data_IF_546225018608
#
_entry.id   IF_546225018608
#
_cell.length_a   1.000
_cell.length_b   1.000
_cell.length_c   1.000
_cell.angle_alpha   90.00
_cell.angle_beta   90.00
_cell.angle_gamma   90.00
#
_symmetry.space_group_name_H-M   'P 1'
#
loop_
_entity.id
_entity.type
_entity.pdbx_description
1 polymer ?
#
# COMPACT_ATOMS: atom_id res chain seq x y z
N UNK A 1 -1.52 -1.09 -15.12
CA UNK A 1 -1.06 -2.46 -15.88
C UNK A 1 -2.22 -3.92 -15.66
N UNK A 2 -2.48 -3.92 -14.41
CA UNK A 2 -3.99 -4.58 -13.93
C UNK A 2 -4.95 -4.46 -15.34
N UNK A 3 -5.12 -3.05 -15.20
CA UNK A 3 -6.41 -2.67 -16.03
C UNK A 3 -6.48 -2.83 -17.04
N UNK A 4 -5.35 -2.40 -17.97
CA UNK A 4 -5.04 -2.97 -19.46
C UNK A 4 -4.85 -4.37 -19.68
N UNK A 5 -4.56 -5.18 -18.90
CA UNK A 5 -4.74 -6.49 -18.68
C UNK A 5 -5.93 -6.82 -19.22
N UNK A 6 -7.02 -6.65 -18.18
CA UNK A 6 -8.57 -6.62 -18.13
C UNK A 6 -9.44 -6.23 -19.65
N UNK A 7 -8.98 -5.31 -19.97
CA UNK A 7 -9.24 -4.40 -20.94
C UNK A 7 -8.72 -5.44 -22.46
N UNK A 8 -7.31 -6.08 -22.33
CA UNK A 8 -7.31 -6.85 -23.39
C UNK A 8 -7.93 -8.15 -23.77
N UNK A 9 -8.21 -8.91 -22.20
CA UNK A 9 -9.36 -9.98 -22.21
C UNK A 9 -10.32 -9.93 -22.21
N UNK A 10 -11.14 -9.23 -22.33
CA UNK A 10 -12.54 -8.96 -22.17
C UNK A 10 -13.02 -8.39 -23.92
N UNK A 11 -12.29 -7.65 -24.21
CA UNK A 11 -11.92 -7.41 -25.59
C UNK A 11 -11.68 -8.75 -27.13
N UNK A 12 -11.19 -9.56 -26.37
CA UNK A 12 -11.28 -10.67 -27.36
C UNK A 12 -9.98 -10.74 -28.31
N UNK A 13 -8.84 -11.33 -27.46
CA UNK A 13 -7.92 -11.62 -28.68
C UNK A 13 -7.33 -12.57 -28.26
N UNK A 14 -7.16 -13.87 -29.37
CA UNK A 14 -6.25 -15.22 -29.40
C UNK A 14 -5.85 -15.94 -28.49
N UNK A 15 -5.81 -16.77 -28.12
CA UNK A 15 -5.37 -18.04 -27.32
C UNK A 15 -3.76 -18.20 -27.42
N UNK A 16 -2.84 -18.47 -25.98
CA UNK A 16 -1.71 -18.28 -25.82
C UNK A 16 -1.20 -19.19 -26.93
N UNK A 17 0.03 -18.64 -27.77
CA UNK A 17 0.75 -20.15 -28.25
C UNK A 17 1.99 -20.37 -27.06
N UNK A 18 1.61 -22.02 -27.46
CA UNK A 18 2.80 -22.70 -26.49
C UNK A 18 4.31 -22.47 -26.95
N UNK A 19 5.05 -21.62 -26.28
CA UNK A 19 6.05 -21.23 -26.32
C UNK A 19 7.71 -22.88 -26.47
N UNK A 20 8.20 -23.36 -26.92
CA UNK A 20 9.25 -24.53 -26.61
C UNK A 20 10.22 -23.70 -25.63
N UNK A 21 10.87 -24.43 -24.79
CA UNK A 21 11.79 -24.10 -24.76
C UNK A 21 13.06 -24.01 -24.99
N UNK A 22 13.75 -23.37 -25.22
CA UNK A 22 15.19 -23.41 -25.42
C UNK A 22 16.21 -23.08 -24.28
N UNK A 23 16.93 -23.29 -24.28
CA UNK A 23 18.05 -23.78 -22.97
C UNK A 23 19.22 -22.74 -23.23
N UNK A 24 19.35 -21.43 -22.57
CA UNK A 24 20.38 -21.01 -22.52
C UNK A 24 20.78 -20.32 -21.15
N UNK A 25 21.73 -20.90 -21.23
CA UNK A 25 23.09 -20.21 -20.34
C UNK A 25 22.79 -20.00 -18.83
N UNK A 26 23.81 -19.99 -17.99
CA UNK A 26 24.31 -20.20 -16.82
C UNK A 26 24.80 -18.56 -16.32
N UNK A 27 24.76 -18.55 -15.11
CA UNK A 27 25.47 -17.24 -14.69
C UNK A 27 24.60 -15.77 -14.88
N UNK A 28 23.98 -15.08 -14.11
CA UNK A 28 24.15 -14.01 -13.22
C UNK A 28 23.28 -13.83 -11.85
N UNK A 29 23.82 -14.00 -10.67
CA UNK A 29 23.49 -13.79 -9.54
C UNK A 29 22.47 -12.57 -9.15
N UNK A 30 21.17 -13.55 -8.66
CA UNK A 30 19.50 -12.71 -9.05
C UNK A 30 20.26 -11.23 -8.38
N UNK A 31 20.11 -10.03 -8.98
CA UNK A 31 20.18 -9.00 -7.83
C UNK A 31 18.91 -8.33 -7.32
N UNK A 32 17.96 -8.82 -7.20
CA UNK A 32 16.65 -9.01 -6.31
C UNK A 32 16.92 -9.21 -4.83
N UNK A 33 17.59 -9.87 -4.78
CA UNK A 33 18.34 -9.34 -3.14
C UNK A 33 18.26 -8.24 -2.50
N UNK A 34 17.07 -8.21 -1.59
CA UNK A 34 17.07 -6.58 -0.87
C UNK A 34 18.80 -6.43 -0.32
N UNK A 35 19.49 -5.92 -0.17
CA UNK A 35 20.14 -5.48 0.48
C UNK A 35 19.98 -5.54 2.32
N UNK A 36 20.01 -6.50 2.83
CA UNK A 36 20.22 -7.19 4.33
C UNK A 36 18.64 -7.50 4.35
N UNK A 37 17.92 -8.91 4.60
CA UNK A 37 16.60 -8.44 4.76
C UNK A 37 16.12 -7.90 6.09
N UNK A 38 15.51 -6.74 6.60
CA UNK A 38 15.65 -6.01 7.50
C UNK A 38 14.37 -5.89 8.36
N UNK A 39 13.51 -7.06 7.91
CA UNK A 39 12.28 -7.79 8.34
C UNK A 39 12.35 -8.39 9.75
N UNK A 40 11.78 -8.18 10.70
CA UNK A 40 11.66 -8.93 11.65
C UNK A 40 10.12 -9.21 12.33
N UNK A 41 9.57 -10.20 13.46
CA UNK A 41 8.65 -10.12 13.97
C UNK A 41 8.55 -9.89 15.48
N UNK A 42 7.31 -9.48 15.77
CA UNK A 42 7.03 -9.23 17.43
C UNK A 42 6.00 -10.36 17.83
N UNK A 43 5.98 -10.78 18.97
CA UNK A 43 4.94 -11.48 19.77
C UNK A 43 4.04 -10.46 20.50
N UNK A 44 2.75 -10.55 20.04
CA UNK A 44 1.92 -9.81 20.49
C UNK A 44 1.19 -10.38 21.92
N UNK A 45 1.00 -9.32 23.06
CA UNK A 45 0.43 -9.59 24.06
C UNK A 45 -0.60 -11.38 24.08
N UNK A 46 -1.67 -11.51 22.90
CA UNK A 46 -2.74 -11.97 22.37
C UNK A 46 -1.73 -13.32 21.91
N UNK A 47 -0.08 -13.33 21.63
CA UNK A 47 0.31 -14.48 21.00
C UNK A 47 0.56 -14.29 20.12
N UNK A 48 -0.14 -13.77 19.08
CA UNK A 48 -0.22 -13.30 17.64
C UNK A 48 1.50 -13.13 17.36
N UNK A 49 1.88 -13.18 15.94
CA UNK A 49 3.11 -12.22 16.26
C UNK A 49 3.02 -11.01 15.34
N UNK A 50 3.35 -9.88 15.03
CA UNK A 50 3.18 -8.72 14.37
C UNK A 50 4.48 -8.85 13.49
N UNK A 51 4.63 -8.85 11.71
CA UNK A 51 5.67 -9.01 11.25
C UNK A 51 5.99 -7.53 10.83
N UNK A 52 7.08 -6.82 10.87
CA UNK A 52 7.76 -5.79 10.37
C UNK A 52 9.45 -5.60 9.70
N UNK A 53 9.50 -4.54 9.07
CA UNK A 53 10.59 -4.38 8.55
C UNK A 53 10.83 -2.86 8.51
N UNK A 54 12.24 -2.26 8.55
CA UNK A 54 12.91 -0.92 8.39
C UNK A 54 13.25 -0.69 7.33
N UNK A 55 13.24 0.68 7.39
CA UNK A 55 13.80 1.06 6.13
C UNK A 55 14.78 2.65 6.60
N UNK A 56 15.24 3.29 5.80
CA UNK A 56 15.87 4.83 6.24
C UNK A 56 17.16 5.02 7.36
N UNK A 57 17.54 5.85 7.77
CA UNK A 57 18.45 5.81 9.07
C UNK A 57 17.37 5.18 10.13
N UNK A 58 18.33 4.26 11.19
CA UNK A 58 17.77 3.23 12.22
C UNK A 58 17.73 4.38 13.35
N UNK A 59 18.64 5.35 12.87
CA UNK A 59 18.52 6.69 14.64
C UNK A 59 17.23 7.94 14.15
N UNK A 60 16.81 7.88 13.02
CA UNK A 60 15.45 9.08 12.29
C UNK A 60 14.43 9.12 13.04
N UNK A 61 13.79 9.99 12.80
CA UNK A 61 12.95 10.31 12.98
C UNK A 61 11.51 9.08 12.46
N UNK A 62 11.13 8.60 13.70
CA UNK A 62 10.23 7.27 13.22
C UNK A 62 8.68 7.32 12.89
N UNK A 63 8.81 6.44 11.40
CA UNK A 63 7.32 6.77 10.64
C UNK A 63 7.00 4.93 10.51
N UNK A 64 5.48 4.90 11.31
CA UNK A 64 5.27 3.91 10.86
C UNK A 64 4.32 3.72 8.77
N UNK A 65 4.65 2.94 8.65
CA UNK A 65 4.26 2.60 7.40
C UNK A 65 2.83 1.76 7.28
N UNK A 66 1.58 2.01 6.67
CA UNK A 66 0.35 1.37 6.29
C UNK A 66 0.32 1.01 5.22
N UNK A 67 0.58 -0.06 4.46
CA UNK A 67 1.42 -0.39 3.37
C UNK A 67 -0.25 -0.35 2.52
N UNK A 68 -0.40 -0.54 1.00
CA UNK A 68 -1.64 -0.36 0.02
C UNK A 68 -2.40 -1.76 0.24
N UNK A 69 -3.21 -1.89 -0.45
CA UNK A 69 -4.05 -2.76 -0.95
C UNK A 69 -3.75 -3.18 -2.62
N UNK A 70 -2.95 -4.44 -3.18
CA UNK A 70 -2.29 -5.24 -2.56
C UNK A 70 -0.91 -4.68 -1.51
N UNK A 71 -0.29 -5.18 -0.55
CA UNK A 71 0.96 -4.49 -0.21
C UNK A 71 1.39 -5.46 0.92
N UNK A 72 2.59 -4.99 1.53
CA UNK A 72 2.87 -5.97 2.54
C UNK A 72 4.46 -4.78 3.32
N UNK A 73 4.74 -4.86 4.46
CA UNK A 73 6.09 -4.71 4.84
C UNK A 73 6.77 -3.88 4.17
N UNK A 74 7.33 -5.02 2.98
CA UNK A 74 8.34 -4.93 2.24
C UNK A 74 7.95 -3.43 1.31
N UNK A 75 7.01 -3.32 0.71
CA UNK A 75 6.57 -1.78 0.13
C UNK A 75 7.25 -0.44 0.61
N UNK A 76 7.55 -0.41 1.84
CA UNK A 76 7.95 0.84 2.00
C UNK A 76 9.51 0.79 1.63
N UNK A 77 10.33 -0.03 1.15
CA UNK A 77 11.36 -0.03 0.87
C UNK A 77 11.73 0.95 -0.14
N UNK A 78 10.55 1.53 -0.76
CA UNK A 78 10.66 2.68 -2.27
C UNK A 78 10.83 3.98 -1.44
N UNK A 79 10.53 3.83 -0.26
CA UNK A 79 10.96 5.37 0.51
C UNK A 79 12.74 5.08 1.17
N UNK A 80 13.59 4.03 1.08
CA UNK A 80 14.85 3.93 1.89
C UNK A 80 15.59 4.85 1.83
N UNK A 81 15.84 5.50 0.21
CA UNK A 81 16.88 6.64 0.03
C UNK A 81 16.67 8.05 0.20
N UNK A 82 15.17 8.10 0.49
CA UNK A 82 14.73 9.90 0.78
C UNK A 82 14.57 9.27 2.21
N UNK A 83 14.30 8.27 3.27
CA UNK A 83 14.31 8.16 4.43
C UNK A 83 15.77 8.29 5.20
N UNK A 84 16.33 7.72 4.12
CA UNK A 84 18.47 8.28 4.82
C UNK A 84 18.47 9.59 4.17
N UNK A 85 18.08 10.13 3.40
CA UNK A 85 18.94 11.42 3.33
C UNK A 85 17.26 12.61 4.06
N UNK A 86 16.60 12.70 4.32
CA UNK A 86 15.76 12.92 5.08
C UNK A 86 15.78 13.08 6.59
N UNK A 87 16.45 12.04 6.97
CA UNK A 87 16.66 11.72 8.53
C UNK A 87 15.54 10.69 9.05
N UNK A 88 14.98 10.11 8.33
CA UNK A 88 13.82 9.01 8.56
C UNK A 88 14.17 7.72 9.06
N UNK A 89 13.59 7.28 9.96
CA UNK A 89 13.26 5.63 9.94
C UNK A 89 11.91 5.15 9.85
N UNK A 90 11.98 4.57 8.51
CA UNK A 90 10.30 3.80 8.02
C UNK A 90 10.52 2.45 8.77
N UNK A 91 9.38 2.39 9.55
CA UNK A 91 8.79 1.05 10.33
C UNK A 91 7.51 0.52 9.52
N UNK A 92 7.93 -0.80 8.69
CA UNK A 92 5.99 -1.06 7.90
C UNK A 92 5.74 -2.06 8.73
N UNK A 93 4.81 -2.26 8.62
CA UNK A 93 4.33 -4.06 9.42
C UNK A 93 3.27 -4.58 8.43
N UNK A 94 3.29 -5.90 8.24
CA UNK A 94 2.46 -6.39 7.36
C UNK A 94 1.06 -6.66 8.11
N UNK A 95 -0.14 -6.33 7.77
CA UNK A 95 -1.51 -6.86 8.22
C UNK A 95 -1.39 -8.13 8.76
N UNK A 96 -2.56 -8.16 9.55
CA UNK A 96 -2.49 -9.40 10.06
C UNK A 96 -3.19 -10.55 8.73
N UNK A 97 -2.39 -11.80 8.66
CA UNK A 97 -2.97 -13.01 7.76
C UNK A 97 -1.74 -12.12 6.47
N UNK A 98 -0.85 -11.77 6.59
CA UNK A 98 0.10 -11.13 5.06
C UNK A 98 1.28 -11.44 5.94
N UNK A 99 2.18 -11.77 4.82
CA UNK A 99 3.71 -11.87 5.17
C UNK A 99 4.17 -12.81 6.14
N UNK A 100 4.77 -11.85 7.44
CA UNK A 100 4.98 -12.78 8.41
C UNK A 100 4.20 -12.10 10.17
N UNK A 101 2.90 -11.92 9.86
CA UNK A 101 2.38 -11.54 10.51
C UNK A 101 0.74 -12.63 10.68
N UNK A 102 0.70 -13.03 11.90
CA UNK A 102 -0.45 -14.10 12.07
C UNK A 102 -2.07 -13.83 12.08
N UNK A 103 -2.61 -14.55 10.92
CA UNK A 103 -4.04 -13.89 10.71
C UNK A 103 -4.82 -14.02 12.07
N UNK A 104 -5.50 -12.89 12.23
CA UNK A 104 -6.66 -12.38 12.89
C UNK A 104 -8.01 -12.49 12.25
N UNK A 105 -8.76 -13.29 12.55
CA UNK A 105 -10.15 -13.36 12.22
C UNK A 105 -11.02 -12.36 13.54
N UNK A 106 -11.97 -12.00 12.27
CA UNK A 106 -12.94 -10.82 13.02
C UNK A 106 -12.31 -9.00 13.33
N UNK A 107 -10.95 -9.17 12.96
CA UNK A 107 -10.54 -7.70 13.37
C UNK A 107 -11.25 -6.66 12.76
N UNK A 108 -10.79 -5.62 13.23
CA UNK A 108 -11.14 -4.56 12.92
C UNK A 108 -10.38 -3.43 12.18
N UNK A 109 -10.56 -1.87 11.89
CA UNK A 109 -9.34 -1.16 11.47
C UNK A 109 -8.80 -0.54 12.64
N UNK A 110 -9.53 -0.72 14.15
CA UNK A 110 -9.48 -0.41 15.68
C UNK A 110 -8.26 -1.18 15.96
N UNK A 111 -8.28 -2.21 15.77
CA UNK A 111 -7.22 -3.37 16.13
C UNK A 111 -5.56 -2.85 15.48
N UNK A 112 -5.39 -2.66 14.42
CA UNK A 112 -4.27 -1.83 14.07
C UNK A 112 -3.17 -0.97 14.68
N UNK A 113 -3.86 0.37 15.35
CA UNK A 113 -3.56 1.03 16.32
C UNK A 113 -2.76 0.30 17.46
N UNK A 114 -3.85 -0.82 18.40
CA UNK A 114 -2.94 -1.46 19.19
C UNK A 114 -1.77 -2.05 18.69
N UNK A 115 -1.83 -2.60 17.95
CA UNK A 115 -0.87 -3.30 17.51
C UNK A 115 0.43 -2.77 17.32
N UNK A 116 0.50 -1.29 16.48
CA UNK A 116 1.32 -0.66 16.38
C UNK A 116 1.86 -0.04 17.67
N UNK A 117 1.02 0.46 18.66
CA UNK A 117 1.13 0.83 19.64
C UNK A 117 2.39 -0.35 20.90
N UNK A 118 2.23 -1.83 20.71
CA UNK A 118 3.26 -2.56 20.81
C UNK A 118 3.88 -2.52 20.38
N UNK A 119 4.56 -2.87 19.28
CA UNK A 119 5.39 -2.38 17.93
C UNK A 119 6.47 -1.51 18.78
N UNK A 120 5.83 0.12 18.98
CA UNK A 120 6.02 1.64 19.17
C UNK A 120 6.66 1.08 20.97
N UNK A 121 6.51 0.52 21.49
CA UNK A 121 7.02 0.33 23.00
C UNK A 121 8.05 -0.45 23.03
N UNK A 122 7.88 -1.66 22.06
CA UNK A 122 9.03 -2.51 21.74
C UNK A 122 10.09 -2.23 21.32
N UNK A 123 10.62 -0.86 20.64
CA UNK A 123 11.44 -0.29 19.50
C UNK A 123 11.60 0.88 20.35
N UNK A 124 11.04 1.42 21.75
CA UNK A 124 10.96 1.91 22.75
C UNK A 124 11.04 3.71 21.95
N UNK A 125 9.69 3.82 21.51
CA UNK A 125 9.79 5.22 20.69
C UNK A 125 8.83 5.46 21.64
N UNK A 126 9.08 7.27 21.98
CA UNK A 126 7.91 8.11 22.40
C UNK A 126 7.09 8.82 21.32
N UNK A 127 8.16 9.17 20.22
CA UNK A 127 6.95 10.00 19.25
C UNK A 127 7.39 9.65 18.22
N UNK A 128 6.13 9.48 17.04
CA UNK A 128 6.42 8.95 15.95
C UNK A 128 5.13 9.84 14.65
N UNK A 129 5.59 9.56 13.48
CA UNK A 129 4.39 9.60 12.28
C UNK A 129 3.46 8.57 12.04
N UNK A 130 2.91 8.94 11.35
CA UNK A 130 1.96 7.17 10.76
C UNK A 130 1.69 7.95 9.37
N UNK A 131 2.03 6.80 8.06
CA UNK A 131 2.22 6.84 6.71
C UNK A 131 1.01 6.16 6.13
N UNK A 132 0.16 6.08 5.29
CA UNK A 132 -0.75 5.39 4.82
C UNK A 132 -1.28 5.51 3.68
N UNK A 133 -0.77 5.17 2.53
CA UNK A 133 -1.05 4.77 1.10
C UNK A 133 -1.88 3.99 0.61
N UNK A 134 -3.05 4.74 -0.06
CA UNK A 134 -4.39 3.74 -0.93
C UNK A 134 -4.95 3.35 0.00
N UNK A 135 -5.10 1.67 -0.46
CA UNK A 135 -5.99 1.05 1.08
C UNK A 135 -4.83 1.01 2.46
N UNK A 136 -4.33 1.76 2.78
CA UNK A 136 -3.78 2.15 4.20
C UNK A 136 -4.10 2.94 4.75
N UNK A 137 -4.50 4.31 3.95
CA UNK A 137 -5.05 5.07 4.18
C UNK A 137 -6.78 4.99 5.48
N UNK A 138 -7.30 4.00 5.20
CA UNK A 138 -8.07 3.71 6.64
C UNK A 138 -7.73 3.31 7.79
N UNK A 139 -6.12 2.64 7.70
CA UNK A 139 -5.56 2.19 8.93
C UNK A 139 -4.78 3.62 9.44
N UNK A 140 -4.43 4.54 8.84
CA UNK A 140 -3.47 5.73 9.06
C UNK A 140 -4.74 6.75 9.87
N UNK A 141 -6.09 7.19 9.20
CA UNK A 141 -7.03 7.63 9.82
C UNK A 141 -7.90 6.44 11.33
N UNK A 142 -7.30 4.85 11.40
CA UNK A 142 -7.97 4.71 12.40
C UNK A 142 -6.67 4.81 13.52
N UNK A 143 -4.78 4.71 13.27
CA UNK A 143 -4.30 5.43 14.40
C UNK A 143 -4.36 6.59 14.93
N UNK A 144 -5.20 7.69 13.67
CA UNK A 144 -5.37 8.86 13.86
C UNK A 144 -6.88 9.35 15.18
N UNK A 145 -7.53 8.31 14.93
CA UNK A 145 -8.77 8.32 15.66
C UNK A 145 -8.09 7.92 17.31
N UNK A 146 -7.43 6.57 17.35
CA UNK A 146 -7.10 6.42 18.44
C UNK A 146 -5.77 6.41 19.40
N UNK A 147 -4.75 6.63 18.28
CA UNK A 147 -3.16 6.83 19.17
C UNK A 147 -3.59 8.35 19.87
N UNK A 148 -2.89 8.22 21.12
CA UNK A 148 -2.68 9.91 21.62
C UNK A 148 -1.91 11.14 21.02
N UNK A 149 -2.32 12.24 21.10
CA UNK A 149 -1.38 13.39 20.33
C UNK A 149 -0.05 13.36 20.98
N UNK A 150 0.23 12.85 22.23
CA UNK A 150 1.26 12.77 22.91
C UNK A 150 2.65 11.77 22.07
N UNK A 151 1.90 10.82 21.60
CA UNK A 151 2.74 10.09 20.34
C UNK A 151 2.59 9.88 19.56
N UNK A 152 1.73 10.01 18.66
CA UNK A 152 1.57 10.03 17.15
C UNK A 152 1.25 11.81 16.87
N UNK A 153 2.47 12.29 16.30
CA UNK A 153 3.03 13.62 15.80
C UNK A 153 2.06 14.45 14.17
N UNK A 154 2.21 13.51 13.71
CA UNK A 154 1.60 13.82 12.41
C UNK A 154 0.82 12.24 11.77
N UNK A 155 -0.11 12.62 10.60
CA UNK A 155 -0.82 11.25 9.83
C UNK A 155 -0.88 12.08 8.25
N UNK A 156 0.26 11.07 8.06
CA UNK A 156 0.17 11.22 6.01
C UNK A 156 -0.38 10.43 5.43
N UNK A 157 -1.56 10.91 4.71
CA UNK A 157 -2.18 10.03 4.02
C UNK A 157 -1.92 10.51 1.95
N UNK A 158 -1.27 9.06 1.02
CA UNK A 158 -1.36 9.21 0.12
C UNK A 158 -2.18 8.28 -1.00
N UNK A 159 -2.96 9.36 -1.64
CA UNK A 159 -4.26 8.82 -2.59
C UNK A 159 -5.12 7.40 -1.67
N UNK A 160 -5.20 7.53 -0.25
CA UNK A 160 -6.26 7.03 0.71
C UNK A 160 -7.42 6.50 0.60
N UNK A 161 -7.80 5.42 0.65
CA UNK A 161 -9.18 5.18 0.78
C UNK A 161 -10.08 5.61 1.72
N UNK A 162 -11.26 6.36 1.60
CA UNK A 162 -12.13 6.85 3.11
C UNK A 162 -13.24 5.95 3.05
N UNK A 163 -13.45 6.35 3.89
CA UNK A 163 -14.91 5.35 4.38
C UNK A 163 -16.18 5.64 3.09
N UNK A 164 -16.78 4.24 3.02
CA UNK A 164 -17.29 3.56 1.75
C UNK A 164 -19.02 4.83 1.73
N UNK A 165 -19.15 5.49 2.48
CA UNK A 165 -19.98 6.76 2.46
C UNK A 165 -20.00 7.70 1.35
N UNK A 166 -18.51 8.28 1.15
CA UNK A 166 -18.07 8.91 -0.29
C UNK A 166 -18.17 8.20 -1.59
N UNK A 167 -18.15 6.74 -1.34
CA UNK A 167 -18.22 6.27 -2.88
C UNK A 167 -17.27 6.66 -3.89
N UNK A 168 -17.41 5.73 -4.59
CA UNK A 168 -16.51 5.40 -6.12
C UNK A 168 -16.59 6.49 -7.11
N UNK A 169 -17.25 7.70 -7.32
CA UNK A 169 -17.48 8.13 -8.31
C UNK A 169 -16.27 8.58 -8.96
N UNK A 170 -16.44 8.65 -9.78
CA UNK A 170 -14.70 8.93 -10.80
C UNK A 170 -13.70 7.91 -10.72
N UNK A 171 -13.93 7.05 -10.02
CA UNK A 171 -12.94 5.75 -10.32
C UNK A 171 -13.30 4.86 -11.47
N UNK A 172 -12.09 4.16 -12.17
CA UNK A 172 -11.92 3.88 -13.15
C UNK A 172 -13.55 2.66 -12.98
N UNK A 173 -14.54 1.69 -13.72
CA UNK A 173 -15.40 0.40 -13.54
C UNK A 173 -15.16 -0.70 -12.86
N UNK A 174 -13.83 -1.03 -13.15
CA UNK A 174 -13.07 -2.11 -12.12
C UNK A 174 -12.91 -1.84 -10.72
N UNK A 175 -12.67 -0.44 -10.59
CA UNK A 175 -12.16 -0.46 -9.17
C UNK A 175 -13.78 0.34 -8.55
N UNK A 176 -14.24 0.71 -9.38
CA UNK A 176 -15.80 1.05 -9.13
C UNK A 176 -16.72 -0.42 -8.07
N UNK A 177 -16.45 -1.09 -9.45
CA UNK A 177 -17.42 -2.68 -9.41
C UNK A 177 -16.46 -3.34 -8.07
N UNK A 178 -15.40 -2.94 -7.93
CA UNK A 178 -14.58 -4.24 -6.93
C UNK A 178 -14.62 -3.20 -5.52
N UNK A 179 -14.66 -2.19 -5.22
CA UNK A 179 -14.98 -1.78 -3.86
C UNK A 179 -16.21 -1.46 -3.45
N UNK A 180 -16.81 -1.19 -4.64
CA UNK A 180 -18.23 -1.43 -4.08
C UNK A 180 -19.36 -2.50 -3.86
N UNK A 181 -18.50 -3.42 -4.69
CA UNK A 181 -19.28 -4.50 -4.36
C UNK A 181 -18.51 -5.53 -4.12
N UNK A 182 -17.63 -5.66 -4.66
CA UNK A 182 -16.54 -6.83 -4.42
C UNK A 182 -16.00 -7.28 -3.44
N UNK A 183 -15.11 -6.32 -2.84
CA UNK A 183 -14.55 -6.31 -1.20
C UNK A 183 -15.81 -6.38 -0.56
N UNK A 184 -16.48 -5.79 -0.54
CA UNK A 184 -17.93 -5.59 0.24
C UNK A 184 -18.74 -7.15 0.63
N UNK A 185 -18.80 -7.62 -0.39
CA UNK A 185 -19.98 -9.02 -0.43
C UNK A 185 -19.63 -10.00 -0.68
N UNK A 186 -18.32 -10.03 -2.08
CA UNK A 186 -17.46 -11.08 -1.82
C UNK A 186 -15.91 -11.29 -1.97
N UNK A 187 -14.90 -10.89 -0.68
CA UNK A 187 -14.17 -10.56 -0.40
C UNK A 187 -12.97 -11.65 -0.90
N UNK A 188 -13.72 -13.12 -0.46
CA UNK A 188 -12.79 -14.49 -0.98
C UNK A 188 -12.57 -14.31 -2.43
N UNK A 189 -13.67 -13.91 -3.26
CA UNK A 189 -14.06 -14.06 -4.77
C UNK A 189 -12.73 -13.24 -5.18
N UNK A 190 -13.03 -11.60 -4.61
CA UNK A 190 -11.93 -10.68 -5.11
C UNK A 190 -10.77 -11.17 -4.60
N UNK A 191 -10.72 -11.65 -3.37
CA UNK A 191 -9.07 -12.35 -2.69
C UNK A 191 -8.48 -13.48 -4.12
N UNK A 192 -8.91 -14.25 -4.53
CA UNK A 192 -8.91 -15.33 -5.16
C UNK A 192 -8.41 -14.84 -6.67
N UNK A 193 -9.71 -13.47 -7.09
CA UNK A 193 -9.19 -13.23 -8.18
C UNK A 193 -7.84 -12.64 -8.51
N UNK A 194 -7.85 -11.85 -7.83
CA UNK A 194 -6.71 -11.06 -7.60
C UNK A 194 -5.16 -11.94 -7.57
N UNK A 195 -5.33 -12.99 -6.69
CA UNK A 195 -4.31 -13.97 -6.29
C UNK A 195 -4.19 -14.98 -7.88
N UNK A 196 -5.27 -14.97 -8.24
CA UNK A 196 -4.97 -15.63 -9.70
C UNK A 196 -4.46 -15.02 -10.99
N UNK A 197 -4.58 -14.00 -10.92
CA UNK A 197 -3.94 -12.94 -12.03
C UNK A 197 -2.36 -12.64 -11.00
N UNK A 198 -2.06 -12.75 -10.08
CA UNK A 198 -0.82 -12.54 -9.85
C UNK A 198 0.35 -13.61 -10.19
N UNK A 199 -0.35 -14.38 -10.68
CA UNK A 199 0.47 -15.90 -11.49
C UNK A 199 1.60 -16.30 -10.49
N UNK A 200 1.21 -16.81 -9.22
CA UNK A 200 2.40 -16.93 -8.29
C UNK A 200 2.66 -18.33 -8.22
N UNK A 201 2.55 -19.31 -9.14
CA UNK A 201 3.38 -20.23 -9.69
C UNK A 201 4.47 -19.91 -10.51
N UNK A 202 4.25 -19.02 -10.75
CA UNK A 202 5.87 -18.53 -11.50
C UNK A 202 6.82 -17.76 -10.26
N UNK A 203 8.37 -18.29 -10.63
CA UNK A 203 8.97 -17.52 -9.97
C UNK A 203 9.03 -15.87 -10.12
N UNK A 204 9.81 -14.71 -8.93
CA UNK A 204 9.55 -14.01 -8.94
C UNK A 204 10.28 -13.09 -10.21
N UNK A 205 11.53 -13.92 -10.65
CA UNK A 205 11.95 -13.36 -11.79
C UNK A 205 11.35 -13.84 -12.90
N UNK A 206 10.73 -14.39 -13.51
CA UNK A 206 9.53 -14.68 -14.17
C UNK A 206 8.44 -13.72 -14.25
N UNK A 207 7.67 -13.42 -13.23
CA UNK A 207 6.80 -12.50 -13.12
C UNK A 207 7.39 -10.97 -13.24
N UNK A 208 9.05 -10.66 -13.13
CA UNK A 208 9.17 -9.35 -13.23
C UNK A 208 9.25 -9.22 -14.55
N UNK A 209 10.02 -10.25 -15.33
CA UNK A 209 10.28 -10.59 -16.77
C UNK A 209 9.06 -10.05 -17.48
N UNK A 210 7.90 -11.06 -17.43
CA UNK A 210 6.57 -10.58 -18.18
C UNK A 210 6.05 -9.10 -17.61
N UNK A 211 5.87 -8.91 -16.56
CA UNK A 211 5.55 -7.27 -16.37
C UNK A 211 6.43 -6.29 -16.69
N UNK A 212 7.27 -5.98 -17.31
CA UNK A 212 8.67 -5.50 -18.16
C UNK A 212 7.95 -5.47 -19.02
N UNK A 213 7.87 -6.56 -20.13
CA UNK A 213 7.57 -7.13 -21.51
C UNK A 213 6.12 -6.56 -21.77
N UNK A 214 5.07 -6.91 -20.49
CA UNK A 214 3.74 -5.68 -20.93
C UNK A 214 4.15 -4.56 -20.94
N UNK A 215 4.65 -4.12 -19.74
CA UNK A 215 5.04 -2.53 -19.65
C UNK A 215 5.49 -1.85 -21.49
N UNK A 216 6.38 -2.47 -21.94
CA UNK A 216 6.99 -2.15 -22.76
C UNK A 216 6.00 -2.00 -24.20
N UNK A 217 5.32 -3.45 -24.11
CA UNK A 217 4.08 -3.77 -25.28
C UNK A 217 3.39 -2.19 -25.17
N UNK A 218 2.73 -1.98 -24.07
CA UNK A 218 1.70 -1.08 -24.18
C UNK A 218 1.67 -0.07 -23.15
N UNK A 219 3.07 0.40 -23.79
CA UNK A 219 4.16 2.14 -23.52
C UNK A 219 3.09 3.24 -23.87
N UNK A 220 2.25 2.86 -25.02
CA UNK A 220 1.54 4.01 -25.72
C UNK A 220 -0.07 4.21 -24.94
N UNK A 221 0.17 3.25 -24.40
CA UNK A 221 -1.57 3.17 -23.37
C UNK A 221 -1.34 3.37 -21.85
N UNK A 222 -0.30 3.78 -21.73
CA UNK A 222 0.68 3.97 -20.06
C UNK A 222 0.46 5.34 -20.01
N UNK A 223 -0.35 5.73 -18.95
CA UNK A 223 -0.01 7.29 -18.51
C UNK A 223 1.55 7.49 -18.63
N UNK A 224 2.06 9.06 -19.33
CA UNK A 224 3.05 9.42 -19.58
C UNK A 224 3.81 9.47 -18.27
N UNK A 225 3.47 9.86 -17.02
CA UNK A 225 3.69 10.15 -15.10
C UNK A 225 4.11 8.94 -15.28
N UNK A 226 3.86 7.83 -15.64
CA UNK A 226 3.57 5.92 -15.21
C UNK A 226 4.78 5.37 -15.69
N UNK A 227 5.34 6.02 -17.29
CA UNK A 227 6.24 4.98 -18.05
C UNK A 227 7.46 4.47 -17.21
N UNK A 228 8.09 5.60 -16.69
CA UNK A 228 9.30 5.34 -16.09
C UNK A 228 9.21 4.61 -14.65
N UNK A 229 7.74 4.44 -14.12
CA UNK A 229 7.69 3.82 -12.80
C UNK A 229 7.46 1.92 -13.42
N UNK A 230 6.68 1.80 -14.87
CA UNK A 230 6.60 0.20 -15.11
C UNK A 230 7.71 -0.64 -15.88
N UNK A 231 8.61 1.00 -16.53
CA UNK A 231 9.91 0.38 -17.00
C UNK A 231 10.68 0.02 -16.11
N UNK A 232 11.07 0.63 -14.56
CA UNK A 232 12.32 0.30 -14.22
C UNK A 232 11.76 -0.85 -13.35
N UNK A 233 13.17 -1.67 -13.33
CA UNK A 233 13.32 -3.04 -13.17
C UNK A 233 13.52 -3.06 -11.50
N UNK A 234 13.70 -2.27 -10.69
CA UNK A 234 14.03 -1.98 -9.55
C UNK A 234 12.44 -2.01 -9.27
N UNK A 235 11.75 -0.59 -9.64
CA UNK A 235 10.38 -0.85 -8.70
C UNK A 235 9.29 -1.87 -9.14
N UNK A 236 9.79 -2.55 -10.15
CA UNK A 236 8.67 -3.43 -10.61
C UNK A 236 9.19 -5.13 -9.80
N UNK A 237 10.57 -4.70 -9.25
CA UNK A 237 10.79 -6.09 -8.74
C UNK A 237 10.32 -6.17 -7.34
N UNK A 238 10.26 -4.76 -6.83
CA UNK A 238 10.07 -4.47 -5.18
C UNK A 238 8.61 -4.79 -5.11
N UNK A 239 7.69 -4.49 -6.23
CA UNK A 239 6.40 -4.94 -6.56
C UNK A 239 6.09 -5.92 -6.57
N UNK A 240 6.72 -6.62 -7.27
CA UNK A 240 6.68 -7.99 -7.43
C UNK A 240 6.50 -8.91 -6.32
N UNK A 241 7.97 -8.65 -5.12
CA UNK A 241 8.32 -9.16 -3.90
C UNK A 241 7.19 -8.75 -2.78
N UNK A 242 6.70 -7.86 -2.93
CA UNK A 242 5.89 -6.78 -2.22
C UNK A 242 4.34 -7.84 -2.49
N UNK A 243 3.89 -8.07 -3.52
CA UNK A 243 2.95 -8.78 -4.07
C UNK A 243 3.01 -10.71 -3.53
N UNK A 244 4.07 -11.03 -3.41
CA UNK A 244 4.16 -12.54 -3.10
C UNK A 244 4.12 -12.47 -1.82
N UNK A 245 4.82 -11.40 -0.55
CA UNK A 245 4.83 -11.10 0.79
C UNK A 245 3.37 -11.46 1.49
N UNK A 246 2.30 -10.40 0.38
CA UNK A 246 1.26 -10.00 1.10
C UNK A 246 0.26 -11.41 0.66
N UNK A 247 0.68 -12.48 -0.25
CA UNK A 247 0.03 -13.57 0.09
C UNK A 247 0.45 -14.63 0.08
N UNK A 248 1.52 -14.63 0.70
CA UNK A 248 2.46 -15.85 1.49
C UNK A 248 1.55 -16.71 2.44
N UNK A 249 0.19 -16.38 2.79
CA UNK A 249 -0.46 -17.11 3.50
C UNK A 249 -1.52 -17.23 2.98
N UNK A 250 -1.85 -17.03 2.02
CA UNK A 250 -2.75 -17.48 1.19
C UNK A 250 -3.95 -15.83 1.24
N UNK A 251 -5.27 -16.24 0.67
CA UNK A 251 -6.29 -15.05 0.15
C UNK A 251 -7.15 -14.36 1.59
N UNK A 252 -7.04 -15.19 2.75
CA UNK A 252 -8.19 -14.90 4.10
C UNK A 252 -7.49 -13.72 4.09
N UNK A 253 -6.34 -13.35 5.06
CA UNK A 253 -6.39 -11.93 5.35
C UNK A 253 -6.58 -11.21 4.09
N UNK A 254 -5.78 -11.29 3.05
CA UNK A 254 -6.29 -10.31 1.60
C UNK A 254 -7.41 -10.25 1.83
N UNK A 255 -8.48 -10.70 1.66
CA UNK A 255 -9.72 -10.60 1.79
C UNK A 255 -10.67 -9.77 2.47
N UNK A 256 -10.24 -9.95 4.23
CA UNK A 256 -10.42 -9.44 5.00
C UNK A 256 -10.07 -8.25 5.07
N UNK A 257 -8.87 -8.12 4.90
CA UNK A 257 -8.47 -6.52 4.39
C UNK A 257 -9.40 -5.73 3.65
N UNK A 258 -9.64 -6.17 2.50
CA UNK A 258 -10.28 -5.37 1.06
C UNK A 258 -11.76 -5.59 2.10
N UNK A 259 -12.42 -6.42 2.76
CA UNK A 259 -13.65 -6.30 2.94
C UNK A 259 -13.65 -4.61 3.88
N UNK A 260 -12.18 -4.57 4.61
CA UNK A 260 -12.55 -3.71 5.64
C UNK A 260 -12.06 -2.17 4.86
N UNK A 261 -11.54 -1.93 3.89
CA UNK A 261 -11.46 -1.01 2.95
C UNK A 261 -12.79 -0.63 2.38
N UNK A 262 -13.93 -1.48 2.28
CA UNK A 262 -14.79 -1.46 1.23
C UNK A 262 -16.23 -1.43 2.31
N UNK A 263 -16.01 -1.52 3.95
CA UNK A 263 -17.03 -1.39 4.59
C UNK A 263 -16.50 -0.16 5.49
N UNK A 264 -17.66 -0.10 6.74
CA UNK A 264 -17.68 0.96 7.68
C UNK A 264 -16.46 0.77 8.61
N UNK A 265 -15.94 1.94 9.15
CA UNK A 265 -14.71 1.99 9.88
C UNK A 265 -14.79 1.60 11.10
N UNK A 266 -15.85 1.78 11.52
CA UNK A 266 -16.00 1.84 13.07
C UNK A 266 -16.04 2.62 13.60
N UNK A 267 -15.29 3.66 13.13
CA UNK A 267 -14.91 5.43 13.65
C UNK A 267 -15.53 6.38 12.39
N UNK A 268 -15.74 7.61 13.01
CA UNK A 268 -15.94 8.77 11.72
C UNK A 268 -14.90 9.86 11.91
N UNK A 269 -14.80 10.30 11.08
CA UNK A 269 -12.87 11.06 9.74
C UNK A 269 -13.72 12.34 11.45
N UNK A 270 -14.97 12.86 11.32
CA UNK A 270 -14.95 14.26 12.54
C UNK A 270 -14.97 14.24 13.72
N UNK A 271 -14.60 12.73 14.52
CA UNK A 271 -14.57 12.42 15.62
C UNK A 271 -12.63 12.70 15.90
N UNK A 272 -11.88 12.30 14.75
CA UNK A 272 -10.64 12.36 14.68
C UNK A 272 -10.34 13.94 15.55
N UNK A 273 -9.27 14.28 16.87
CA UNK A 273 -9.48 15.10 17.24
C UNK A 273 -8.71 16.21 15.88
N UNK A 274 -8.94 18.02 16.69
CA UNK A 274 -8.87 18.57 15.79
C UNK A 274 -6.85 19.17 15.58
N UNK A 275 -6.28 18.63 16.60
CA UNK A 275 -4.91 19.08 17.18
C UNK A 275 -3.68 18.34 16.54
N UNK A 276 -4.29 17.33 16.01
CA UNK A 276 -3.21 16.32 14.85
C UNK A 276 -3.27 16.73 13.52
N UNK A 277 -1.78 17.23 13.13
CA UNK A 277 -1.96 17.63 11.86
C UNK A 277 -2.33 16.27 10.88
N UNK A 278 -2.99 16.63 9.82
CA UNK A 278 -3.09 15.33 8.80
C UNK A 278 -3.05 16.26 7.32
N UNK A 279 -1.95 15.23 6.89
CA UNK A 279 -1.54 15.75 5.79
C UNK A 279 -1.95 14.72 4.63
N UNK A 280 -2.88 15.17 3.01
CA UNK A 280 -3.51 14.54 2.40
C UNK A 280 -2.94 14.83 1.04
N UNK A 281 -2.13 13.63 0.34
CA UNK A 281 -1.42 14.19 -1.36
C UNK A 281 -2.61 13.33 -1.98
N UNK A 282 -3.05 13.84 -3.48
CA UNK A 282 -4.23 13.33 -4.02
C UNK A 282 -3.35 13.78 -5.73
N UNK A 283 -3.79 11.96 -6.42
CA UNK A 283 -3.68 13.05 -7.68
C UNK A 283 -5.21 13.20 -8.29
N UNK A 284 -4.86 14.19 -9.76
CA UNK A 284 -5.98 14.63 -10.38
C UNK A 284 -6.93 13.24 -11.61
N UNK A 285 -5.47 12.70 -11.75
CA UNK A 285 -5.80 11.37 -12.72
C UNK A 285 -5.89 10.12 -12.31
N UNK A 286 -6.26 10.07 -10.65
CA UNK A 286 -6.14 8.63 -9.78
C UNK A 286 -7.45 8.22 -10.00
N UNK A 287 -7.75 7.19 -11.08
CA UNK A 287 -9.12 6.42 -11.59
C UNK A 287 -8.97 5.47 -10.60
N UNK A 288 -8.03 5.09 -9.16
CA UNK A 288 -8.52 3.74 -8.42
C UNK A 288 -8.79 4.49 -7.08
N UNK A 289 -8.69 5.59 -6.63
CA UNK A 289 -9.27 5.91 -5.60
C UNK A 289 -9.25 7.63 -6.18
N UNK A 290 -10.48 7.92 -6.12
CA UNK A 290 -10.75 9.65 -7.06
C UNK A 290 -10.27 10.27 -5.93
N UNK A 291 -10.20 11.40 -6.43
CA UNK A 291 -9.41 13.06 -5.34
C UNK A 291 -10.59 12.87 -4.56
N UNK A 292 -12.12 12.83 -4.80
CA UNK A 292 -13.17 12.80 -3.90
C UNK A 292 -12.99 11.96 -2.57
N UNK A 293 -12.17 11.14 -2.44
CA UNK A 293 -11.36 10.73 -1.46
C UNK A 293 -11.01 11.66 -0.42
N UNK A 294 -10.20 12.38 -0.93
CA UNK A 294 -9.08 13.42 -0.15
C UNK A 294 -9.94 14.79 -0.13
N UNK A 295 -11.13 15.30 -0.74
CA UNK A 295 -11.89 16.09 -0.57
C UNK A 295 -12.69 16.21 0.28
N UNK A 296 -13.40 14.71 0.33
CA UNK A 296 -14.58 14.39 1.66
C UNK A 296 -13.73 14.18 2.93
N UNK A 297 -12.31 13.70 3.01
CA UNK A 297 -11.81 13.25 4.32
C UNK A 297 -11.21 14.90 4.86
N UNK A 298 -10.69 15.68 4.00
CA UNK A 298 -10.48 17.15 4.43
C UNK A 298 -11.75 17.66 4.49
N UNK A 299 -12.67 17.63 4.17
CA UNK A 299 -13.87 18.62 4.68
C UNK A 299 -13.98 18.06 6.05
N UNK A 300 -14.25 16.41 6.56
CA UNK A 300 -14.52 16.22 7.47
C UNK A 300 -13.32 16.39 8.41
N UNK A 301 -12.77 16.40 8.57
CA UNK A 301 -10.85 16.72 9.22
C UNK A 301 -10.85 18.66 9.65
N UNK A 302 -11.31 19.44 8.74
CA UNK A 302 -11.52 20.93 9.07
C UNK A 302 -10.38 20.84 8.90
N UNK A 303 -10.08 21.58 9.81
CA UNK A 303 -8.72 22.51 10.02
C UNK A 303 -7.32 22.01 10.10
N UNK A 304 -7.67 20.49 10.56
CA UNK A 304 -6.58 20.19 10.83
C UNK A 304 -6.00 19.24 9.38
N UNK A 305 -6.66 18.68 8.89
CA UNK A 305 -6.31 18.44 7.16
C UNK A 305 -5.75 19.62 6.51
N UNK A 306 -4.87 19.23 5.67
CA UNK A 306 -4.00 19.83 4.65
C UNK A 306 -4.16 19.10 3.49
N UNK A 307 -4.64 19.65 1.76
CA UNK A 307 -5.05 18.62 1.03
C UNK A 307 -3.95 19.43 -0.29
N UNK A 308 -3.37 18.43 -0.45
CA UNK A 308 -2.54 19.14 -1.90
C UNK A 308 -2.95 17.81 -2.76
N UNK A 309 -2.88 18.62 -3.65
CA UNK A 309 -3.27 18.05 -5.49
C UNK A 309 -2.42 18.33 -6.40
N UNK A 310 -2.20 16.88 -7.09
CA UNK A 310 -0.78 16.91 -8.13
C UNK A 310 -1.81 16.58 -9.34
N UNK A 311 -1.23 16.72 -10.03
CA UNK A 311 -1.59 16.43 -11.65
C UNK A 311 -1.28 14.68 -12.12
N UNK A 312 -1.44 14.00 -11.69
CA UNK A 312 -0.92 12.68 -11.23
C UNK A 312 -2.13 11.29 -11.28
N UNK A 313 -1.58 10.44 -11.19
CA UNK A 313 -1.71 9.25 -11.35
C UNK A 313 -2.43 8.81 -9.71
N UNK A 314 -2.44 7.32 -9.37
CA UNK A 314 -2.19 6.69 -8.53
C UNK A 314 -1.15 6.43 -8.22
N UNK A 315 -0.25 5.46 -9.15
CA UNK A 315 0.87 5.14 -9.15
C UNK A 315 1.81 6.12 -9.08
N UNK A 316 1.75 7.10 -9.85
CA UNK A 316 2.85 8.55 -9.66
C UNK A 316 3.03 9.33 -9.04
N UNK A 317 1.58 9.70 -8.21
CA UNK A 317 1.77 10.51 -6.88
C UNK A 317 2.65 10.28 -6.11
N UNK A 318 2.75 9.00 -5.54
CA UNK A 318 3.85 8.91 -4.52
C UNK A 318 4.94 8.36 -5.11
N UNK A 319 5.35 7.94 -6.93
CA UNK A 319 6.28 7.97 -7.11
C UNK A 319 7.24 8.64 -7.07
N UNK A 320 6.37 9.81 -7.50
CA UNK A 320 7.08 11.13 -8.40
C UNK A 320 7.55 11.99 -7.44
N UNK A 321 6.91 11.96 -6.20
CA UNK A 321 6.62 13.13 -5.13
C UNK A 321 7.33 12.19 -3.47
N UNK A 322 8.02 10.80 -3.24
CA UNK A 322 8.11 10.51 -2.48
C UNK A 322 8.88 10.98 -0.93
N UNK A 323 10.05 12.10 -1.88
CA UNK A 323 10.50 12.61 -0.99
C UNK A 323 10.11 14.12 -0.76
N UNK A 324 9.17 14.25 -1.63
CA UNK A 324 8.43 15.96 -1.01
C UNK A 324 7.25 15.63 0.55
N UNK A 325 6.53 13.95 0.16
CA UNK A 325 5.63 13.58 1.06
C UNK A 325 6.42 13.46 2.52
N UNK A 326 7.58 12.25 1.92
CA UNK A 326 8.16 12.33 3.28
C UNK A 326 8.64 13.80 4.20
N UNK A 327 9.17 14.67 3.39
CA UNK A 327 9.12 15.89 4.02
C UNK A 327 8.36 16.62 4.51
N UNK A 328 7.16 16.69 4.26
CA UNK A 328 6.02 17.01 4.22
C UNK A 328 5.50 16.26 5.61
N UNK A 329 5.59 15.15 5.96
CA UNK A 329 4.91 14.36 6.83
C UNK A 329 6.26 14.73 8.32
N UNK A 330 7.80 14.82 7.89
CA UNK A 330 8.71 14.78 8.82
C UNK A 330 8.40 16.55 9.06
N UNK A 331 8.48 17.67 8.19
CA UNK A 331 8.30 19.11 8.56
C UNK A 331 7.00 19.20 9.95
N UNK A 332 6.05 18.48 10.18
CA UNK A 332 4.67 18.56 10.56
C UNK A 332 4.62 17.11 12.29
N UNK A 333 6.03 16.64 12.24
CA UNK A 333 5.93 15.90 13.65
C UNK A 333 6.47 17.14 14.29
#
# INVERSE_FOLDING_TARGET
>A
MLISYLQSFLLGSKKPETIAENPLSTSSESRLVPEKDTSDTLTLPDGRKLGFAQFGLPTGKPIFYCHGLPGSRVEAGHLHEAALDLGARIIATDRPGMGLSTFQPKRTLLDHPKDLEHLAAHLKLEEYGVMGVSGGGPYALACAALIPREKLKCVLIVCGIGPPDIGMAGAGWFHWLGFTYGWRYTPRLAGWFFHWQGRFNLSDEKRLELQLKEAEKNKATVPKQELGIWTNSEIVGRMVMTSRQYYAQGIDGVSHDGYLDGTEFGFRIEDIRSNLPVRLWYGKEDTFVPLNHGKQIAKRLGDSAHLRVEDDTHASIFFRWRREILADLLGNM
#
